data_IF_784260865365
#
_entry.id   IF_784260865365
#
_cell.length_a   1.000
_cell.length_b   1.000
_cell.length_c   1.000
_cell.angle_alpha   90.00
_cell.angle_beta   90.00
_cell.angle_gamma   90.00
#
_symmetry.space_group_name_H-M   'P 1'
#
loop_
_entity.id
_entity.type
_entity.pdbx_description
1 polymer ?
#
# COMPACT_ATOMS: atom_id res chain seq x y z
N UNK A 1 12.28 -8.18 -27.09
CA UNK A 1 13.51 -8.39 -27.16
C UNK A 1 14.77 -7.85 -26.55
N UNK A 2 14.64 -6.73 -25.95
CA UNK A 2 15.25 -5.71 -24.82
C UNK A 2 15.97 -6.84 -23.70
N UNK A 3 14.48 -7.45 -22.80
CA UNK A 3 15.56 -8.33 -21.68
C UNK A 3 16.07 -9.02 -21.89
N UNK A 4 15.91 -10.02 -23.64
CA UNK A 4 16.93 -11.45 -23.57
C UNK A 4 18.52 -11.29 -24.06
N UNK A 5 18.35 -9.68 -24.94
CA UNK A 5 19.81 -9.02 -24.39
C UNK A 5 20.51 -8.61 -23.14
N UNK A 6 19.45 -7.96 -22.16
CA UNK A 6 20.00 -7.87 -20.64
C UNK A 6 20.66 -9.33 -20.69
N UNK A 7 19.87 -10.33 -20.46
CA UNK A 7 20.08 -11.71 -19.92
C UNK A 7 21.73 -12.29 -20.35
N UNK A 8 21.64 -11.37 -22.17
CA UNK A 8 23.07 -12.32 -22.62
C UNK A 8 24.15 -11.10 -21.93
N UNK A 9 23.89 -10.02 -22.00
CA UNK A 9 24.61 -8.48 -21.00
C UNK A 9 26.21 -9.14 -20.49
N UNK A 10 27.69 -8.77 -20.75
CA UNK A 10 28.70 -9.31 -20.29
C UNK A 10 28.70 -8.59 -18.72
N UNK A 11 28.60 -7.41 -18.71
CA UNK A 11 28.63 -6.54 -17.51
C UNK A 11 27.20 -5.51 -17.40
N UNK A 12 27.31 -5.60 -15.70
CA UNK A 12 26.74 -4.45 -15.01
C UNK A 12 25.99 -3.20 -16.16
N UNK A 13 27.09 -2.50 -16.41
CA UNK A 13 26.85 -1.23 -17.32
C UNK A 13 26.09 -1.31 -18.58
N UNK A 14 26.25 -2.56 -19.15
CA UNK A 14 25.69 -3.20 -20.19
C UNK A 14 24.20 -3.23 -20.18
N UNK A 15 24.03 -4.08 -19.37
CA UNK A 15 22.87 -4.72 -19.07
C UNK A 15 21.52 -3.89 -18.10
N UNK A 16 22.08 -2.90 -17.74
CA UNK A 16 21.52 -1.61 -17.05
C UNK A 16 20.81 -0.64 -18.62
N UNK A 17 22.04 -0.52 -19.51
CA UNK A 17 22.11 0.16 -20.86
C UNK A 17 20.40 -0.76 -21.38
N UNK A 18 20.43 -1.91 -21.51
CA UNK A 18 19.15 -2.77 -22.31
C UNK A 18 18.09 -2.38 -21.43
N UNK A 19 18.13 -2.41 -19.81
CA UNK A 19 16.87 -2.68 -19.36
C UNK A 19 16.37 -0.84 -18.68
N UNK A 20 17.28 -0.29 -18.69
CA UNK A 20 16.68 1.19 -18.62
C UNK A 20 18.26 1.81 -18.66
N UNK A 21 17.71 2.48 -20.27
CA UNK A 21 18.48 3.16 -21.09
C UNK A 21 18.30 5.00 -20.34
N UNK A 22 17.12 4.99 -19.27
CA UNK A 22 17.05 6.70 -18.63
C UNK A 22 18.39 6.70 -17.74
N UNK A 23 18.27 5.39 -17.01
CA UNK A 23 19.48 5.46 -15.61
C UNK A 23 20.98 5.08 -16.28
N UNK A 24 21.15 4.49 -17.11
CA UNK A 24 22.71 4.24 -18.04
C UNK A 24 22.95 5.60 -18.37
N UNK A 25 22.48 6.75 -18.47
CA UNK A 25 22.87 7.87 -18.88
C UNK A 25 22.43 9.44 -17.46
N UNK A 26 22.60 8.47 -16.49
CA UNK A 26 22.26 9.09 -15.36
C UNK A 26 23.63 9.06 -14.82
N UNK A 27 24.66 10.50 -14.01
CA UNK A 27 25.99 10.22 -13.29
C UNK A 27 25.75 9.27 -12.41
N UNK A 28 26.51 8.22 -11.73
CA UNK A 28 26.64 7.76 -10.81
C UNK A 28 27.33 8.93 -9.34
N UNK A 29 27.91 10.26 -9.82
CA UNK A 29 28.44 10.89 -8.83
C UNK A 29 27.24 10.83 -7.70
N UNK A 30 27.82 11.04 -6.41
CA UNK A 30 26.74 11.69 -5.33
C UNK A 30 27.04 12.92 -5.25
N UNK A 31 26.30 13.86 -4.91
CA UNK A 31 25.88 14.76 -4.78
C UNK A 31 26.94 15.32 -3.38
N UNK A 32 26.98 14.12 -2.68
CA UNK A 32 27.80 14.53 -1.16
C UNK A 32 28.76 13.65 -1.39
N UNK A 33 29.95 14.49 -0.88
CA UNK A 33 30.90 13.31 -0.67
C UNK A 33 31.25 14.06 0.64
N UNK A 34 32.00 13.14 1.74
CA UNK A 34 32.77 13.72 2.73
C UNK A 34 33.93 14.20 2.11
N UNK A 35 34.85 14.81 3.02
CA UNK A 35 35.60 15.71 2.49
C UNK A 35 36.95 14.79 3.05
N UNK A 36 38.34 14.45 1.77
CA UNK A 36 39.38 13.68 2.18
C UNK A 36 39.47 13.98 3.99
N UNK A 37 39.57 13.16 4.42
CA UNK A 37 40.32 12.68 5.67
C UNK A 37 39.33 13.23 7.24
N UNK A 38 37.98 13.27 6.68
CA UNK A 38 37.05 13.51 7.76
C UNK A 38 36.75 12.76 8.93
N UNK A 39 37.64 11.02 8.68
CA UNK A 39 37.40 9.98 9.47
C UNK A 39 38.55 9.97 10.16
N UNK A 40 39.59 10.10 9.10
CA UNK A 40 41.11 9.68 9.41
C UNK A 40 41.47 10.70 10.45
N UNK A 41 40.97 12.17 10.66
CA UNK A 41 41.77 13.16 11.45
C UNK A 41 40.29 13.56 12.85
N UNK A 42 39.56 12.29 12.51
CA UNK A 42 38.24 12.78 13.47
C UNK A 42 38.58 12.06 14.97
N UNK A 43 40.06 10.93 15.56
CA UNK A 43 40.22 10.96 17.02
C UNK A 43 40.97 12.13 17.25
N UNK A 44 41.89 12.55 16.42
CA UNK A 44 42.45 13.41 16.69
C UNK A 44 41.87 15.28 17.03
N UNK A 45 40.54 15.51 16.20
CA UNK A 45 40.13 16.27 16.28
C UNK A 45 38.97 16.42 17.50
N UNK A 46 38.55 15.27 17.96
CA UNK A 46 38.05 14.99 19.25
C UNK A 46 38.89 15.41 20.18
N UNK A 47 40.27 14.89 20.51
CA UNK A 47 41.17 14.64 21.64
C UNK A 47 41.48 15.80 21.80
N UNK A 48 41.74 17.03 20.57
CA UNK A 48 42.28 18.32 20.62
C UNK A 48 40.84 18.93 21.13
N UNK A 49 40.30 18.80 20.74
CA UNK A 49 38.58 19.50 21.43
C UNK A 49 38.11 19.17 22.72
N UNK A 50 38.09 17.90 23.52
CA UNK A 50 38.46 17.61 24.76
C UNK A 50 39.44 18.16 25.38
N UNK A 51 40.99 18.59 25.06
CA UNK A 51 42.23 18.97 25.70
C UNK A 51 41.85 20.37 25.63
N UNK A 52 41.35 21.15 24.61
CA UNK A 52 40.78 22.33 24.58
C UNK A 52 39.99 23.36 25.08
N UNK A 53 38.67 21.99 25.64
CA UNK A 53 37.44 22.70 26.41
C UNK A 53 37.26 21.72 27.81
N UNK A 54 39.39 21.35 28.38
CA UNK A 54 39.69 21.77 29.38
C UNK A 54 40.04 22.53 29.94
N UNK A 55 39.23 23.24 30.25
CA UNK A 55 38.99 24.05 31.46
C UNK A 55 39.11 23.02 32.69
N UNK A 56 39.62 23.22 33.56
CA UNK A 56 40.05 22.23 34.42
C UNK A 56 38.96 21.78 35.43
N UNK A 57 37.61 22.13 34.99
CA UNK A 57 36.36 21.63 35.81
C UNK A 57 36.09 20.22 36.21
N UNK A 58 35.96 19.75 37.28
CA UNK A 58 35.77 18.54 37.61
C UNK A 58 34.47 18.22 36.82
N UNK A 59 34.08 16.99 36.67
CA UNK A 59 32.53 16.41 36.40
C UNK A 59 31.29 17.11 36.88
N UNK A 60 31.39 17.43 38.18
CA UNK A 60 30.21 18.07 39.25
C UNK A 60 30.23 19.28 38.53
N UNK A 61 31.33 20.06 38.45
CA UNK A 61 30.95 21.28 38.16
C UNK A 61 30.97 21.82 36.44
N UNK A 62 31.39 21.17 35.75
CA UNK A 62 31.00 20.77 34.34
C UNK A 62 29.27 20.71 34.42
N UNK A 63 29.01 19.55 34.83
CA UNK A 63 27.71 19.18 34.90
C UNK A 63 26.65 20.36 35.50
N UNK A 64 27.43 21.14 36.45
CA UNK A 64 26.64 22.09 37.41
C UNK A 64 26.37 23.28 36.13
N UNK A 65 27.69 23.46 34.70
CA UNK A 65 27.71 24.93 34.32
C UNK A 65 26.48 23.90 33.16
N UNK A 66 26.15 23.12 32.31
CA UNK A 66 25.56 22.88 31.20
C UNK A 66 24.19 22.29 31.72
N UNK A 67 23.97 21.81 33.01
CA UNK A 67 22.69 21.91 33.56
C UNK A 67 22.46 21.30 34.88
N UNK A 68 22.35 22.95 35.56
CA UNK A 68 22.14 22.90 37.14
C UNK A 68 21.35 22.24 38.05
N UNK A 69 20.04 21.68 37.06
CA UNK A 69 18.92 21.29 37.60
C UNK A 69 19.71 19.24 37.44
N UNK A 70 20.14 19.06 36.79
CA UNK A 70 21.11 17.81 37.02
C UNK A 70 21.65 17.22 37.96
N UNK A 71 23.09 18.46 38.41
CA UNK A 71 23.77 18.71 39.27
C UNK A 71 23.13 18.66 40.45
N UNK A 72 21.86 19.33 40.97
CA UNK A 72 21.06 19.76 42.37
C UNK A 72 20.48 17.93 41.96
N UNK A 73 20.03 17.14 41.39
CA UNK A 73 19.31 15.87 41.36
C UNK A 73 20.24 14.63 42.31
N UNK A 74 19.98 13.72 43.47
CA UNK A 74 20.63 12.84 44.32
C UNK A 74 20.35 12.02 42.92
N UNK A 75 21.82 11.57 43.15
CA UNK A 75 21.90 9.96 42.12
C UNK A 75 21.40 8.68 42.53
N UNK A 76 20.35 8.84 42.66
CA UNK A 76 19.21 7.65 43.87
C UNK A 76 18.43 7.28 42.32
N UNK A 77 18.69 5.98 42.84
CA UNK A 77 17.53 5.25 41.62
C UNK A 77 15.83 5.38 42.26
N UNK A 78 14.96 6.01 41.70
CA UNK A 78 13.35 6.03 42.74
C UNK A 78 13.04 4.57 43.01
N UNK A 79 13.53 3.74 41.80
CA UNK A 79 12.64 2.01 41.60
C UNK A 79 13.97 0.95 42.14
N UNK A 80 13.38 0.62 43.00
CA UNK A 80 14.35 -0.81 43.42
C UNK A 80 13.29 -1.94 43.29
N UNK A 81 13.76 -3.15 43.01
CA UNK A 81 13.03 -4.47 42.99
C UNK A 81 12.54 -4.92 44.26
N UNK A 82 11.82 -5.61 44.86
CA UNK A 82 12.31 -6.06 46.02
C UNK A 82 12.88 -7.51 46.12
N UNK A 83 13.58 -7.55 47.73
CA UNK A 83 14.23 -9.00 47.82
C UNK A 83 13.29 -10.13 47.36
N UNK A 84 13.90 -10.53 46.55
CA UNK A 84 13.34 -11.97 46.12
C UNK A 84 12.60 -11.84 44.70
N UNK A 85 12.13 -10.65 43.78
CA UNK A 85 11.63 -10.04 42.97
C UNK A 85 11.98 -11.25 41.45
N UNK A 86 12.96 -11.89 41.54
CA UNK A 86 13.31 -12.99 39.89
C UNK A 86 13.13 -13.90 40.55
N UNK A 87 13.35 -14.67 41.68
CA UNK A 87 12.98 -16.00 42.16
C UNK A 87 12.30 -16.24 42.39
N UNK A 88 10.68 -15.40 42.19
CA UNK A 88 9.20 -15.67 42.24
C UNK A 88 8.65 -16.32 41.16
N UNK A 89 9.42 -15.21 39.81
CA UNK A 89 9.02 -15.10 38.65
C UNK A 89 9.05 -16.20 37.73
N UNK A 90 9.74 -17.65 38.49
CA UNK A 90 9.74 -18.34 38.52
C UNK A 90 9.06 -19.93 38.34
N UNK A 91 8.06 -18.83 39.94
CA UNK A 91 6.96 -19.64 40.53
C UNK A 91 5.96 -19.56 39.61
N UNK A 92 5.80 -17.91 39.26
CA UNK A 92 4.32 -17.52 38.93
C UNK A 92 4.22 -17.75 37.40
N UNK A 93 5.87 -17.62 36.75
CA UNK A 93 5.23 -18.15 35.05
C UNK A 93 5.49 -19.51 35.32
N UNK A 94 4.27 -20.18 34.77
CA UNK A 94 3.99 -21.86 34.69
C UNK A 94 5.29 -22.30 33.58
N UNK A 95 6.42 -22.82 34.27
CA UNK A 95 7.29 -23.70 32.85
C UNK A 95 6.52 -24.55 32.46
N UNK A 96 6.37 -24.72 31.16
CA UNK A 96 5.32 -25.65 30.56
C UNK A 96 5.84 -26.62 30.46
N UNK A 97 5.13 -27.38 31.57
CA UNK A 97 5.33 -29.01 31.88
C UNK A 97 4.71 -29.72 31.08
N UNK A 98 5.24 -29.98 29.79
CA UNK A 98 4.74 -31.52 29.11
C UNK A 98 3.19 -31.11 28.91
N UNK A 99 2.63 -30.24 28.34
CA UNK A 99 1.38 -30.54 27.48
C UNK A 99 1.39 -31.90 26.81
N UNK A 100 0.47 -33.05 27.57
CA UNK A 100 0.42 -34.08 26.98
C UNK A 100 0.90 -34.13 25.40
N UNK A 101 1.15 -34.92 24.86
CA UNK A 101 0.98 -35.05 23.03
C UNK A 101 -0.49 -34.72 22.44
N UNK A 102 -0.12 -33.57 22.13
CA UNK A 102 -1.75 -33.60 21.50
C UNK A 102 -2.57 -34.59 20.18
N UNK A 103 -3.10 -35.24 20.43
CA UNK A 103 -3.98 -35.93 19.45
C UNK A 103 -3.43 -35.85 18.03
N UNK A 104 -2.51 -36.19 17.37
CA UNK A 104 -2.55 -35.99 16.38
C UNK A 104 -3.80 -36.34 15.50
N UNK A 105 -4.90 -36.11 14.53
CA UNK A 105 -5.93 -36.64 13.65
C UNK A 105 -5.09 -35.95 12.16
N UNK A 106 -4.85 -37.01 11.35
CA UNK A 106 -4.64 -37.18 10.18
C UNK A 106 -5.78 -36.42 9.41
N UNK A 107 -5.49 -35.04 8.83
CA UNK A 107 -6.38 -34.59 8.23
C UNK A 107 -6.71 -35.01 6.79
N UNK A 108 -6.22 -35.95 6.08
CA UNK A 108 -6.47 -36.39 5.16
C UNK A 108 -7.60 -36.97 4.60
N UNK A 109 -9.04 -37.20 4.41
CA UNK A 109 -9.60 -38.25 4.39
C UNK A 109 -10.43 -37.47 2.91
N UNK A 110 -9.88 -38.05 2.26
CA UNK A 110 -9.89 -37.27 0.68
C UNK A 110 -11.71 -38.05 -0.22
N UNK A 111 -12.59 -37.77 0.07
CA UNK A 111 -14.17 -38.38 -0.24
C UNK A 111 -13.90 -37.83 -1.86
N UNK A 112 -13.42 -36.81 -2.71
CA UNK A 112 -13.26 -36.36 -3.80
C UNK A 112 -13.00 -37.12 -4.98
N UNK A 113 -12.79 -38.18 -4.85
CA UNK A 113 -12.76 -39.50 -6.08
C UNK A 113 -13.88 -39.87 -6.28
N UNK A 114 -14.79 -39.88 -5.40
CA UNK A 114 -16.05 -40.56 -5.40
C UNK A 114 -17.24 -39.38 -7.06
N UNK A 115 -16.51 -37.77 -6.67
CA UNK A 115 -17.71 -37.17 -7.25
C UNK A 115 -16.81 -36.98 -8.66
N UNK A 116 -15.37 -36.91 -8.61
CA UNK A 116 -14.60 -37.37 -9.93
C UNK A 116 -15.13 -37.96 -11.17
N UNK A 117 -14.86 -39.17 -10.13
CA UNK A 117 -15.54 -40.73 -11.01
C UNK A 117 -16.46 -40.23 -11.59
N UNK A 118 -17.82 -39.57 -11.05
CA UNK A 118 -19.39 -39.55 -11.22
C UNK A 118 -19.38 -38.58 -12.33
N UNK A 119 -18.53 -37.54 -12.58
CA UNK A 119 -17.61 -36.34 -13.60
C UNK A 119 -17.38 -36.50 -14.22
N UNK A 120 -16.99 -37.63 -14.86
CA UNK A 120 -16.18 -38.32 -16.02
C UNK A 120 -17.30 -39.20 -16.63
N UNK A 121 -18.16 -39.56 -16.00
CA UNK A 121 -19.10 -40.79 -16.13
C UNK A 121 -20.28 -39.76 -16.99
N UNK A 122 -20.71 -38.78 -16.47
CA UNK A 122 -21.42 -37.71 -16.88
C UNK A 122 -20.78 -36.97 -18.84
N UNK A 123 -19.52 -36.32 -18.41
CA UNK A 123 -19.05 -36.16 -19.52
C UNK A 123 -18.85 -37.34 -20.37
N UNK A 124 -18.45 -38.20 -20.06
CA UNK A 124 -18.58 -39.74 -21.59
C UNK A 124 -20.03 -39.23 -21.70
N UNK A 125 -20.38 -39.41 -21.04
CA UNK A 125 -22.25 -39.63 -22.33
C UNK A 125 -22.73 -38.57 -22.29
N UNK A 126 -22.54 -37.32 -22.33
CA UNK A 126 -22.63 -35.81 -22.92
C UNK A 126 -22.09 -35.84 -24.05
N UNK A 127 -20.40 -36.53 -24.02
CA UNK A 127 -19.60 -36.22 -25.45
C UNK A 127 -20.15 -37.19 -26.64
N UNK A 128 -20.42 -38.42 -26.02
CA UNK A 128 -21.03 -39.49 -26.56
C UNK A 128 -22.30 -39.32 -27.40
N UNK A 129 -23.22 -38.78 -26.76
CA UNK A 129 -24.66 -38.28 -27.09
C UNK A 129 -24.26 -37.15 -28.48
N UNK A 130 -23.41 -35.92 -28.18
CA UNK A 130 -22.91 -34.95 -28.83
C UNK A 130 -22.67 -35.38 -30.32
N UNK A 131 -21.50 -36.30 -30.51
CA UNK A 131 -21.49 -36.98 -31.57
C UNK A 131 -21.92 -37.26 -32.30
N UNK A 132 -23.19 -38.28 -31.51
CA UNK A 132 -24.00 -38.91 -31.83
C UNK A 132 -25.31 -38.33 -32.59
N UNK A 133 -25.79 -36.88 -32.20
CA UNK A 133 -26.44 -35.96 -32.78
C UNK A 133 -25.96 -34.83 -34.01
N UNK A 134 -24.56 -35.00 -33.68
CA UNK A 134 -23.49 -34.08 -34.91
C UNK A 134 -23.49 -35.27 -35.93
N UNK A 135 -23.80 -36.65 -36.04
CA UNK A 135 -23.47 -37.30 -37.19
C UNK A 135 -24.72 -37.40 -37.74
N UNK A 136 -26.21 -37.19 -37.30
CA UNK A 136 -27.49 -37.53 -37.58
C UNK A 136 -27.63 -35.63 -37.93
N UNK A 137 -27.43 -34.95 -38.90
CA UNK A 137 -27.54 -33.11 -38.98
C UNK A 137 -29.01 -33.51 -39.60
N UNK A 138 -29.91 -32.93 -38.85
CA UNK A 138 -30.95 -31.98 -39.21
C UNK A 138 -30.86 -30.18 -39.26
N UNK A 139 -30.27 -29.66 -40.41
CA UNK A 139 -30.63 -28.49 -40.37
C UNK A 139 -31.70 -27.79 -40.66
N UNK A 140 -32.23 -27.20 -38.96
CA UNK A 140 -32.90 -26.53 -38.85
C UNK A 140 -32.65 -25.30 -39.51
N UNK A 141 -32.81 -24.84 -40.50
CA UNK A 141 -32.76 -23.37 -40.58
C UNK A 141 -34.03 -22.33 -40.20
N UNK A 142 -33.80 -21.52 -39.44
CA UNK A 142 -34.62 -20.71 -38.28
C UNK A 142 -34.34 -19.20 -38.61
N UNK A 143 -34.81 -18.24 -39.41
CA UNK A 143 -34.28 -17.23 -39.20
C UNK A 143 -34.16 -16.23 -38.58
N UNK A 144 -35.44 -16.76 -37.31
CA UNK A 144 -35.45 -15.76 -35.95
C UNK A 144 -34.14 -15.56 -35.34
N UNK A 145 -33.58 -16.53 -35.37
CA UNK A 145 -32.29 -17.13 -34.01
C UNK A 145 -31.56 -16.00 -34.84
N UNK A 146 -31.15 -16.06 -36.25
CA UNK A 146 -30.08 -15.28 -36.61
C UNK A 146 -30.32 -13.27 -36.55
N UNK A 147 -31.63 -13.03 -36.55
CA UNK A 147 -32.09 -11.64 -36.53
C UNK A 147 -31.65 -10.96 -35.00
N UNK A 148 -31.92 -12.25 -33.66
CA UNK A 148 -31.78 -11.79 -32.65
C UNK A 148 -30.37 -11.90 -32.68
N UNK A 149 -29.25 -12.48 -32.96
CA UNK A 149 -27.88 -12.21 -32.43
C UNK A 149 -27.55 -11.06 -33.41
N UNK A 150 -28.21 -10.28 -34.29
CA UNK A 150 -27.80 -9.32 -34.85
C UNK A 150 -28.29 -8.34 -34.58
N UNK A 151 -29.28 -8.53 -33.61
CA UNK A 151 -29.72 -7.16 -32.60
C UNK A 151 -29.07 -6.80 -31.62
N UNK A 152 -28.93 -8.08 -31.13
CA UNK A 152 -27.91 -7.62 -30.09
C UNK A 152 -26.39 -7.17 -29.88
N UNK A 153 -25.89 -7.55 -31.10
CA UNK A 153 -24.91 -6.67 -31.55
C UNK A 153 -24.74 -5.03 -32.03
N UNK A 154 -25.73 -4.49 -32.32
CA UNK A 154 -25.91 -3.08 -32.67
C UNK A 154 -26.14 -2.18 -31.86
N UNK A 155 -26.68 -2.94 -30.28
CA UNK A 155 -27.04 -2.13 -29.10
C UNK A 155 -26.01 -1.58 -28.37
N UNK A 156 -25.02 -2.11 -28.57
CA UNK A 156 -23.50 -1.89 -27.63
C UNK A 156 -22.76 -0.96 -28.60
N UNK A 157 -22.38 -0.72 -29.71
CA UNK A 157 -21.61 -0.04 -30.43
C UNK A 157 -22.33 1.64 -30.78
N UNK A 158 -23.90 1.84 -30.21
CA UNK A 158 -24.60 3.07 -30.66
C UNK A 158 -24.47 3.73 -29.15
N UNK A 159 -24.14 3.34 -28.09
CA UNK A 159 -24.09 3.72 -26.63
C UNK A 159 -22.40 4.82 -26.83
N UNK A 160 -21.51 3.85 -26.98
CA UNK A 160 -20.09 4.04 -27.05
C UNK A 160 -20.26 5.53 -27.94
N UNK A 161 -20.62 5.79 -28.45
CA UNK A 161 -20.46 6.90 -29.53
C UNK A 161 -21.22 7.75 -29.08
N UNK A 162 -22.56 7.94 -28.75
CA UNK A 162 -22.98 9.11 -27.92
C UNK A 162 -21.93 9.39 -26.80
N UNK A 163 -21.23 8.77 -25.91
CA UNK A 163 -20.44 9.05 -24.71
C UNK A 163 -19.75 9.98 -25.24
N UNK A 164 -19.19 9.51 -26.65
CA UNK A 164 -17.82 10.54 -27.41
C UNK A 164 -18.43 11.78 -27.77
N UNK A 165 -19.39 11.99 -27.89
CA UNK A 165 -19.82 13.38 -28.86
C UNK A 165 -20.11 14.61 -27.82
N UNK A 166 -19.92 14.08 -26.27
CA UNK A 166 -20.31 14.88 -24.95
C UNK A 166 -18.79 15.13 -24.94
N UNK A 167 -18.36 16.04 -25.40
CA UNK A 167 -17.33 16.92 -25.49
C UNK A 167 -17.30 17.99 -23.96
N UNK A 168 -16.40 18.50 -23.29
CA UNK A 168 -16.44 19.34 -21.80
C UNK A 168 -16.63 20.85 -22.97
N UNK A 169 -17.83 21.00 -22.24
CA UNK A 169 -18.22 22.82 -22.54
C UNK A 169 -16.58 23.55 -22.20
N UNK A 170 -15.81 24.69 -23.57
CA UNK A 170 -14.91 25.31 -22.93
C UNK A 170 -15.46 26.47 -22.59
N UNK A 171 -14.32 27.26 -21.48
CA UNK A 171 -15.12 28.21 -20.86
C UNK A 171 -14.96 29.39 -21.90
N UNK A 172 -16.00 30.18 -21.43
CA UNK A 172 -16.37 32.07 -22.25
C UNK A 172 -15.12 32.37 -21.10
N UNK A 173 -14.29 33.20 -21.81
CA UNK A 173 -13.58 34.46 -21.23
C UNK A 173 -14.37 35.36 -20.79
N UNK A 174 -14.35 35.76 -19.39
CA UNK A 174 -14.64 37.07 -18.98
C UNK A 174 -13.68 37.11 -17.89
N UNK A 175 -12.89 38.48 -17.70
CA UNK A 175 -12.12 38.78 -17.06
C UNK A 175 -12.64 38.98 -15.34
N UNK A 176 -11.77 38.73 -14.02
CA UNK A 176 -11.66 38.82 -12.62
C UNK A 176 -12.75 37.95 -12.07
N UNK A 177 -11.61 36.53 -11.43
CA UNK A 177 -11.39 35.94 -10.20
C UNK A 177 -10.11 35.54 -9.98
N UNK A 178 -9.10 35.60 -8.57
CA UNK A 178 -7.71 35.29 -8.17
C UNK A 178 -7.54 33.74 -8.77
N UNK A 179 -6.16 32.99 -8.85
CA UNK A 179 -5.57 32.38 -8.99
C UNK A 179 -5.77 31.04 -8.23
N UNK A 180 -6.45 29.95 -8.65
CA UNK A 180 -6.32 28.58 -7.57
C UNK A 180 -5.74 27.78 -8.37
N UNK A 181 -4.72 27.06 -8.11
CA UNK A 181 -3.75 26.03 -8.81
C UNK A 181 -4.31 25.14 -9.36
N UNK A 182 -4.72 24.85 -10.88
CA UNK A 182 -5.34 24.08 -11.55
C UNK A 182 -4.73 22.92 -11.73
N UNK A 183 -5.16 21.42 -10.95
CA UNK A 183 -4.40 20.23 -10.80
C UNK A 183 -5.20 19.89 -12.58
N UNK A 184 -4.11 19.73 -13.44
CA UNK A 184 -4.34 19.08 -14.70
C UNK A 184 -5.05 17.75 -14.43
N UNK A 185 -6.87 17.27 -14.66
CA UNK A 185 -7.27 16.39 -14.37
C UNK A 185 -7.33 15.62 -15.89
N UNK A 186 -6.03 14.64 -15.99
CA UNK A 186 -5.71 14.64 -17.91
C UNK A 186 -6.47 13.14 -17.48
N UNK A 187 -7.20 12.56 -16.37
CA UNK A 187 -8.06 11.28 -16.56
C UNK A 187 -8.92 10.87 -16.31
N UNK A 188 -10.20 10.94 -16.74
CA UNK A 188 -11.65 10.50 -16.49
C UNK A 188 -11.43 9.28 -15.45
N UNK A 189 -11.05 8.37 -15.75
CA UNK A 189 -10.13 6.79 -15.20
C UNK A 189 -10.34 6.96 -13.87
N UNK A 190 -9.28 7.81 -13.59
CA UNK A 190 -8.29 8.18 -12.19
C UNK A 190 -9.72 8.69 -11.07
N UNK A 191 -10.38 9.33 -11.90
CA UNK A 191 -11.55 10.13 -10.89
C UNK A 191 -12.62 8.92 -10.26
N UNK A 192 -12.87 7.93 -11.49
CA UNK A 192 -13.88 7.20 -11.20
C UNK A 192 -13.15 6.23 -10.67
N UNK A 193 -12.02 5.80 -10.26
CA UNK A 193 -11.03 4.72 -9.44
C UNK A 193 -11.44 5.43 -8.08
N UNK A 194 -10.98 6.73 -7.80
CA UNK A 194 -10.61 7.53 -6.40
C UNK A 194 -12.37 7.63 -5.81
N UNK A 195 -12.91 7.87 -6.48
CA UNK A 195 -14.56 7.80 -6.66
C UNK A 195 -15.67 6.69 -6.33
N UNK A 196 -14.78 5.54 -6.90
CA UNK A 196 -15.45 3.79 -6.56
C UNK A 196 -15.58 3.76 -5.22
N UNK A 197 -14.29 3.68 -4.40
CA UNK A 197 -14.45 3.04 -2.87
C UNK A 197 -15.14 4.30 -1.55
N UNK A 198 -16.09 5.42 -2.47
CA UNK A 198 -16.91 6.20 -1.77
C UNK A 198 -17.95 5.82 -1.68
N UNK A 199 -19.00 5.08 -0.73
CA UNK A 199 -20.39 5.06 -0.47
C UNK A 199 -20.83 5.86 -1.40
N UNK A 200 -22.55 5.92 -1.43
CA UNK A 200 -23.34 6.54 -1.49
C UNK A 200 -23.48 6.90 0.24
N UNK A 201 -23.94 6.02 1.12
CA UNK A 201 -23.67 6.54 2.35
C UNK A 201 -23.11 7.03 3.09
N UNK A 202 -21.56 7.04 2.74
CA UNK A 202 -20.52 7.40 3.53
C UNK A 202 -20.72 9.43 3.08
N UNK A 203 -20.91 9.60 2.00
CA UNK A 203 -21.20 10.93 1.02
C UNK A 203 -22.77 11.54 2.04
N UNK A 204 -23.40 11.01 2.27
CA UNK A 204 -24.73 11.13 2.95
C UNK A 204 -24.36 11.61 4.29
N UNK A 205 -23.86 10.82 5.29
CA UNK A 205 -23.52 10.85 6.51
C UNK A 205 -22.40 12.56 6.69
N UNK A 206 -21.53 12.94 5.26
CA UNK A 206 -20.70 13.87 5.30
C UNK A 206 -21.47 15.72 5.49
N UNK A 207 -22.48 14.88 4.26
CA UNK A 207 -23.38 15.95 3.90
C UNK A 207 -24.36 16.20 5.24
N UNK A 208 -24.88 15.37 5.88
CA UNK A 208 -25.63 15.50 7.45
C UNK A 208 -24.89 16.15 8.25
N UNK A 209 -23.82 15.79 8.60
CA UNK A 209 -22.37 16.64 9.39
C UNK A 209 -21.87 18.08 9.31
N UNK A 210 -22.32 18.03 8.45
CA UNK A 210 -22.22 19.56 7.64
C UNK A 210 -23.42 20.33 7.91
N UNK A 211 -24.51 19.92 7.33
CA UNK A 211 -25.31 20.82 8.19
C UNK A 211 -26.16 20.94 9.40
N UNK A 212 -25.43 19.60 10.16
CA UNK A 212 -25.15 19.59 11.62
C UNK A 212 -24.35 21.19 12.11
N UNK A 213 -22.95 21.51 11.86
CA UNK A 213 -22.22 22.25 12.27
C UNK A 213 -23.29 23.30 11.74
N UNK A 214 -23.66 23.97 11.12
CA UNK A 214 -24.29 25.48 10.91
C UNK A 214 -25.53 25.68 11.91
N UNK A 215 -25.83 24.52 12.61
CA UNK A 215 -27.03 24.88 13.81
C UNK A 215 -26.66 24.69 15.59
N UNK A 216 -25.32 24.75 15.77
CA UNK A 216 -24.81 24.73 17.17
C UNK A 216 -24.12 25.85 17.75
N UNK A 217 -24.51 27.72 16.28
CA UNK A 217 -24.35 29.00 16.67
C UNK A 217 -25.29 29.54 16.90
N UNK A 218 -26.28 29.52 17.16
CA UNK A 218 -27.15 30.29 17.15
C UNK A 218 -28.09 30.76 18.67
N UNK A 219 -27.79 30.09 19.29
CA UNK A 219 -28.37 29.64 20.80
C UNK A 219 -28.22 30.74 22.14
N UNK A 220 -27.13 31.31 22.00
CA UNK A 220 -26.49 31.76 23.42
C UNK A 220 -26.41 33.36 22.86
N UNK A 221 -26.92 34.19 22.50
CA UNK A 221 -27.26 35.65 22.66
C UNK A 221 -28.82 35.76 22.75
N UNK A 222 -29.20 35.43 24.06
CA UNK A 222 -30.23 35.97 24.86
C UNK A 222 -30.74 36.09 26.11
N UNK A 223 -29.35 36.57 26.93
CA UNK A 223 -29.82 36.83 28.27
C UNK A 223 -28.86 38.27 28.38
N UNK A 224 -29.11 39.46 28.13
CA UNK A 224 -29.63 40.93 28.92
C UNK A 224 -29.99 41.96 28.13
#
# INVERSE_FOLDING_TARGET
MRRIRAMDASNATEELGYLSPLLSSVSKKMPYTVPAGFFTDQEERIMQAIKNDRNELTTDEELKELSPLLSSLKKETPYSVPQGYFEKLDTVIPREKEKPAAKVVSITRQNWFRYAAAAVLIGVIAISGLVFVKNNGTTSNDPEAIVNKMMKKVSNDEIHNFVQMTEPVTPVADEQAPVIAQAEIKDKKEVQELIKDLSDKDIQSFVEDAQSVETEDNDDASMN
#
